data_IF_966044598010
#
_entry.id   IF_966044598010
#
_cell.length_a   1.000
_cell.length_b   1.000
_cell.length_c   1.000
_cell.angle_alpha   90.00
_cell.angle_beta   90.00
_cell.angle_gamma   90.00
#
_symmetry.space_group_name_H-M   'P 1'
#
loop_
_entity.id
_entity.type
_entity.pdbx_description
1 polymer ?
#
# COMPACT_ATOMS: atom_id res chain seq x y z
N UNK A 1 -28.19 14.51 2.48
CA UNK A 1 -27.65 12.98 2.42
C UNK A 1 -26.41 12.97 3.90
N UNK A 2 -26.18 12.18 4.71
CA UNK A 2 -25.35 11.89 5.52
C UNK A 2 -24.52 11.66 5.04
N UNK A 3 -22.94 11.51 5.27
CA UNK A 3 -21.89 11.17 4.71
C UNK A 3 -21.09 10.42 6.13
N UNK A 4 -20.93 9.41 6.47
CA UNK A 4 -20.28 9.00 7.65
C UNK A 4 -19.07 8.92 6.88
N UNK A 5 -17.78 9.48 7.82
CA UNK A 5 -16.89 9.14 7.43
C UNK A 5 -16.48 8.34 8.67
N UNK A 6 -15.80 7.12 8.14
CA UNK A 6 -15.51 6.11 9.13
C UNK A 6 -13.68 6.20 9.52
N UNK A 7 -13.18 6.40 10.48
CA UNK A 7 -11.63 7.03 10.49
C UNK A 7 -11.08 5.29 11.13
N UNK A 8 -9.72 5.18 10.66
CA UNK A 8 -9.31 3.41 11.21
C UNK A 8 -9.09 2.48 9.64
N UNK A 9 -8.59 1.09 10.54
CA UNK A 9 -8.71 0.23 9.20
C UNK A 9 -9.87 -0.59 9.55
N UNK A 10 -10.76 -0.39 8.52
CA UNK A 10 -12.28 -1.40 8.63
C UNK A 10 -11.49 -2.57 7.89
N UNK A 11 -11.97 -4.02 8.87
CA UNK A 11 -11.41 -5.16 8.24
C UNK A 11 -12.00 -5.68 6.92
N UNK A 12 -11.26 -6.27 5.76
CA UNK A 12 -11.37 -6.30 4.40
C UNK A 12 -11.28 -5.25 3.78
N UNK A 13 -11.31 -3.86 4.47
CA UNK A 13 -11.04 -2.75 3.66
C UNK A 13 -9.46 -2.98 2.68
N UNK A 14 -9.70 -2.32 1.55
CA UNK A 14 -8.26 -2.23 1.35
C UNK A 14 -7.80 -0.55 1.23
N UNK A 15 -6.22 -0.75 1.31
CA UNK A 15 -6.18 0.93 1.15
C UNK A 15 -5.06 0.91 0.14
N UNK A 16 -4.84 2.42 -0.59
CA UNK A 16 -4.07 3.05 -1.78
C UNK A 16 -3.08 3.86 -1.11
N UNK A 17 -1.42 3.64 -1.36
CA UNK A 17 -0.65 4.96 -0.92
C UNK A 17 0.54 4.77 -0.78
N UNK A 18 1.16 5.88 -0.83
CA UNK A 18 2.46 5.92 -1.09
C UNK A 18 3.59 6.20 0.02
N UNK A 19 4.44 4.83 0.24
CA UNK A 19 5.35 5.06 1.48
C UNK A 19 6.07 6.34 1.23
N UNK A 20 6.76 6.90 2.12
CA UNK A 20 7.37 8.15 2.37
C UNK A 20 8.28 7.98 2.00
N UNK A 21 9.47 8.61 1.27
CA UNK A 21 10.93 8.57 0.75
C UNK A 21 12.14 8.10 1.75
N UNK A 22 11.63 7.97 2.80
CA UNK A 22 12.37 7.05 4.09
C UNK A 22 11.99 6.01 4.25
N UNK A 23 11.15 5.64 3.81
CA UNK A 23 10.75 3.76 4.04
C UNK A 23 11.97 3.38 3.55
N UNK A 24 12.28 2.00 4.20
CA UNK A 24 13.15 0.93 3.96
C UNK A 24 12.75 0.36 2.90
N UNK A 25 11.63 -0.07 2.81
CA UNK A 25 10.99 -1.12 1.58
C UNK A 25 10.13 -0.36 0.92
N UNK A 26 10.22 -0.43 -0.46
CA UNK A 26 9.35 0.47 -1.63
C UNK A 26 9.55 1.73 -1.40
N UNK A 27 10.29 2.74 -1.01
CA UNK A 27 10.48 4.04 -1.04
C UNK A 27 9.71 5.05 -2.42
N UNK A 28 8.24 5.61 -2.46
CA UNK A 28 7.75 6.08 -3.22
C UNK A 28 6.92 5.46 -4.25
N UNK A 29 7.06 4.00 -4.00
CA UNK A 29 6.48 3.43 -4.32
C UNK A 29 4.53 3.24 -4.56
N UNK A 30 4.04 2.79 -5.18
CA UNK A 30 2.37 2.80 -5.52
C UNK A 30 1.75 1.30 -4.73
N UNK A 31 1.47 1.31 -3.43
CA UNK A 31 1.15 0.12 -2.89
C UNK A 31 0.02 0.46 -2.51
N UNK A 32 -1.01 -1.21 -2.75
CA UNK A 32 -2.34 -1.57 -2.69
C UNK A 32 -2.30 -2.82 -1.75
N UNK A 33 -3.15 -2.47 -0.36
CA UNK A 33 -3.01 -3.80 0.44
C UNK A 33 -4.37 -3.72 1.35
N UNK A 34 -3.78 -4.55 2.08
CA UNK A 34 -5.29 -4.65 3.07
C UNK A 34 -5.37 -3.26 4.70
N UNK A 35 -6.23 -2.72 4.49
CA UNK A 35 -5.99 -1.35 5.35
C UNK A 35 -5.27 -1.72 6.86
N UNK A 36 -5.18 -3.39 7.74
CA UNK A 36 -4.68 -3.28 8.37
C UNK A 36 -2.86 -3.52 7.94
N UNK A 37 -2.35 -4.02 6.80
CA UNK A 37 -1.12 -4.12 6.00
C UNK A 37 -0.42 -2.60 5.91
N UNK A 38 -1.41 -1.42 5.99
CA UNK A 38 -0.80 -0.14 4.74
C UNK A 38 0.36 0.04 6.49
N UNK A 39 1.40 0.56 5.56
CA UNK A 39 2.77 0.78 6.55
C UNK A 39 3.71 -0.78 6.35
N UNK A 40 3.14 -1.76 5.67
CA UNK A 40 4.06 -3.06 5.87
C UNK A 40 4.32 -3.67 4.52
N UNK A 41 5.42 -2.93 3.91
CA UNK A 41 5.32 -2.44 2.45
C UNK A 41 6.21 -3.80 2.08
N UNK A 42 6.27 -4.91 2.28
CA UNK A 42 6.39 -6.45 1.87
C UNK A 42 5.24 -7.06 1.36
N UNK A 43 3.75 -6.62 1.61
CA UNK A 43 2.35 -7.19 1.63
C UNK A 43 2.14 -6.64 0.01
N UNK A 44 0.87 -6.91 -0.50
CA UNK A 44 0.09 -6.59 -1.10
C UNK A 44 0.78 -6.23 -2.71
N UNK A 45 0.28 -5.73 -3.44
CA UNK A 45 0.76 -5.21 -4.53
C UNK A 45 1.31 -4.09 -4.73
N UNK A 46 2.50 -3.95 -5.53
CA UNK A 46 3.37 -2.85 -5.59
C UNK A 46 3.85 -2.46 -6.70
N UNK A 47 4.06 -1.08 -6.95
CA UNK A 47 4.75 -0.91 -8.24
C UNK A 47 6.05 0.17 -8.05
N UNK A 48 7.21 -0.21 -8.27
CA UNK A 48 8.11 0.41 -8.30
C UNK A 48 8.32 2.20 -8.35
N UNK A 49 8.62 2.67 -7.85
CA UNK A 49 8.89 4.43 -8.18
C UNK A 49 9.41 4.58 -9.51
N UNK A 50 10.05 4.24 -10.12
CA UNK A 50 10.38 3.55 -11.47
C UNK A 50 9.58 3.33 -12.40
N UNK A 51 8.60 2.62 -11.97
CA UNK A 51 7.46 1.96 -12.45
C UNK A 51 7.88 0.72 -13.57
N UNK A 52 8.91 0.28 -13.54
CA UNK A 52 9.42 -0.79 -13.93
C UNK A 52 9.46 -2.09 -13.15
N UNK A 53 9.22 -2.25 -11.93
CA UNK A 53 9.17 -3.79 -11.32
C UNK A 53 7.59 -3.56 -10.44
N UNK A 54 7.08 -4.94 -10.65
CA UNK A 54 5.51 -5.23 -9.57
C UNK A 54 6.15 -6.23 -9.21
N UNK A 55 5.61 -5.79 -8.08
CA UNK A 55 6.23 -6.80 -6.84
C UNK A 55 4.41 -7.39 -6.13
N UNK A 56 4.95 -8.71 -5.54
CA UNK A 56 3.61 -9.06 -5.36
C UNK A 56 3.83 -10.23 -3.84
N UNK A 57 3.43 -9.45 -2.70
CA UNK A 57 3.98 -10.35 -1.51
C UNK A 57 5.34 -10.61 -1.39
N UNK A 58 6.56 -9.30 -1.91
CA UNK A 58 7.88 -9.78 -1.65
C UNK A 58 8.03 -10.04 -2.99
N UNK A 59 7.27 -10.44 -3.77
CA UNK A 59 8.10 -11.41 -5.02
C UNK A 59 7.70 -10.33 -6.38
N UNK A 60 8.96 -10.50 -7.14
CA UNK A 60 9.44 -9.52 -8.49
C UNK A 60 7.99 -10.61 -9.03
N UNK A 61 7.61 -9.50 -10.13
CA UNK A 61 6.73 -10.35 -11.22
C UNK A 61 7.19 -9.91 -12.67
#
# INVERSE_FOLDING_TARGET
>A
WSRTSITGAVVGQWSIFTPPNTAINNPQSLVIAIASQAGDNIRGLQISADGNTLTFNGRVL
#
